data_IF_629937996011
#
_entry.id   IF_629937996011
#
_cell.length_a   1.000
_cell.length_b   1.000
_cell.length_c   1.000
_cell.angle_alpha   90.00
_cell.angle_beta   90.00
_cell.angle_gamma   90.00
#
_symmetry.space_group_name_H-M   'P 1'
#
loop_
_entity.id
_entity.type
_entity.pdbx_description
1 polymer ?
#
# COMPACT_ATOMS: atom_id res chain seq x y z
N UNK A 1 68.16 -13.79 19.42
CA UNK A 1 69.42 -14.13 19.32
C UNK A 1 70.40 -14.31 18.30
N UNK A 2 69.71 -14.26 17.45
CA UNK A 2 70.43 -13.72 15.41
C UNK A 2 71.36 -12.50 15.95
N UNK A 3 70.69 -11.20 16.06
CA UNK A 3 71.31 -10.20 16.38
C UNK A 3 72.73 -10.09 16.87
N UNK A 4 73.08 -10.85 18.24
CA UNK A 4 74.12 -10.78 18.99
C UNK A 4 75.34 -11.66 18.52
N UNK A 5 74.63 -12.78 17.66
CA UNK A 5 75.64 -13.79 17.14
C UNK A 5 76.86 -12.81 15.94
N UNK A 6 76.02 -11.90 15.49
CA UNK A 6 76.45 -10.93 14.07
C UNK A 6 78.06 -9.50 14.66
N UNK A 7 77.13 -9.65 15.84
CA UNK A 7 78.45 -8.14 16.55
C UNK A 7 79.80 -9.19 17.22
N UNK A 8 79.43 -10.66 17.55
CA UNK A 8 80.97 -11.40 17.99
C UNK A 8 81.84 -11.60 16.88
N UNK A 9 81.78 -11.33 15.67
CA UNK A 9 82.45 -11.61 14.18
C UNK A 9 82.78 -11.19 13.45
N UNK A 10 83.00 -9.80 14.23
CA UNK A 10 83.22 -8.19 13.39
C UNK A 10 84.52 -7.88 13.65
N UNK A 11 85.16 -8.71 14.54
CA UNK A 11 87.07 -7.99 15.01
C UNK A 11 87.69 -8.55 14.14
N UNK A 12 87.26 -9.61 13.03
CA UNK A 12 88.39 -10.29 12.16
C UNK A 12 88.31 -10.12 10.56
N UNK A 13 87.36 -9.31 10.42
CA UNK A 13 86.60 -9.07 8.81
C UNK A 13 87.48 -7.98 8.41
N UNK A 14 88.33 -8.36 6.74
CA UNK A 14 88.72 -7.34 5.89
C UNK A 14 87.77 -6.32 5.25
N UNK A 15 88.27 -4.88 4.69
CA UNK A 15 87.29 -3.88 4.13
C UNK A 15 86.51 -4.14 3.45
N UNK A 16 86.79 -5.46 2.48
CA UNK A 16 85.58 -5.52 1.36
C UNK A 16 84.91 -6.59 2.12
N UNK A 17 84.84 -7.30 3.20
CA UNK A 17 83.41 -8.05 3.89
C UNK A 17 83.22 -7.28 4.46
N UNK A 18 83.38 -6.06 4.82
CA UNK A 18 82.46 -4.95 5.35
C UNK A 18 81.75 -4.24 4.73
N UNK A 19 82.02 -3.78 3.56
CA UNK A 19 81.15 -3.24 2.14
C UNK A 19 80.15 -4.64 1.76
N UNK A 20 80.52 -5.79 2.04
CA UNK A 20 79.41 -6.57 1.57
C UNK A 20 78.46 -6.81 2.46
N UNK A 21 78.64 -6.76 3.80
CA UNK A 21 78.05 -6.39 5.08
C UNK A 21 77.27 -5.53 5.14
N UNK A 22 77.40 -4.21 5.02
CA UNK A 22 77.13 -3.27 4.66
C UNK A 22 75.86 -3.15 3.31
N UNK A 23 76.31 -3.40 2.36
CA UNK A 23 75.19 -3.83 1.06
C UNK A 23 74.55 -4.31 1.45
N UNK A 24 74.46 -5.39 2.18
CA UNK A 24 73.53 -6.68 2.35
C UNK A 24 72.51 -6.08 3.50
N UNK A 25 73.12 -5.37 4.59
CA UNK A 25 71.79 -4.69 5.50
C UNK A 25 71.02 -3.82 4.91
N UNK A 26 71.56 -2.80 3.98
CA UNK A 26 70.97 -1.85 3.40
C UNK A 26 70.20 -2.16 2.04
N UNK A 27 70.90 -3.60 1.42
CA UNK A 27 69.53 -4.13 0.50
C UNK A 27 67.64 -4.59 1.06
N UNK A 28 68.67 -5.20 2.34
CA UNK A 28 67.75 -5.59 3.16
C UNK A 28 66.60 -4.48 4.04
N UNK A 29 67.06 -3.33 4.28
CA UNK A 29 66.53 -2.75 4.90
C UNK A 29 65.67 -2.01 3.61
N UNK A 30 66.45 -1.99 2.76
CA UNK A 30 65.39 -0.90 1.36
C UNK A 30 64.13 -2.06 0.74
N UNK A 31 64.26 -3.49 0.93
CA UNK A 31 63.40 -4.19 0.99
C UNK A 31 61.66 -4.08 1.83
N UNK A 32 62.61 -4.38 3.14
CA UNK A 32 61.42 -4.36 4.41
C UNK A 32 60.72 -3.16 4.14
N UNK A 33 61.37 -1.81 3.64
CA UNK A 33 60.77 -0.43 3.31
C UNK A 33 59.67 -0.24 2.29
N UNK A 34 59.92 -1.24 1.13
CA UNK A 34 59.11 -1.37 0.05
C UNK A 34 58.46 -1.97 -0.14
N UNK A 35 58.57 -3.44 0.74
CA UNK A 35 57.72 -4.42 1.33
C UNK A 35 56.20 -3.30 1.80
N UNK A 36 56.34 -2.28 2.91
CA UNK A 36 55.59 -1.55 3.96
C UNK A 36 55.15 -1.12 3.14
N UNK A 37 55.76 -0.13 2.09
CA UNK A 37 55.50 0.59 1.28
C UNK A 37 53.77 0.34 0.54
N UNK A 38 54.70 -0.63 -0.28
CA UNK A 38 53.55 -1.67 -0.86
C UNK A 38 52.42 -2.07 -0.35
N UNK A 39 52.15 -2.67 1.18
CA UNK A 39 51.25 -2.89 2.21
C UNK A 39 50.21 -1.37 2.44
N UNK A 40 50.97 -0.38 2.60
CA UNK A 40 50.35 1.06 3.13
C UNK A 40 49.77 1.47 1.57
N UNK A 41 50.54 1.31 0.31
CA UNK A 41 49.83 1.76 -1.19
C UNK A 41 48.39 0.87 -1.14
N UNK A 42 48.64 -0.56 -0.97
CA UNK A 42 47.97 -1.49 -1.21
C UNK A 42 46.42 -1.38 -0.80
N UNK A 43 46.90 -1.16 0.95
CA UNK A 43 45.37 -0.57 2.07
C UNK A 43 45.18 0.84 1.56
N UNK A 44 45.74 1.89 0.68
CA UNK A 44 44.97 3.03 0.33
C UNK A 44 44.21 2.79 -0.85
N UNK A 45 44.64 1.81 -1.84
CA UNK A 45 44.16 1.59 -2.89
C UNK A 45 42.60 0.93 -2.19
N UNK A 46 42.94 0.00 -1.87
CA UNK A 46 41.51 -1.04 -1.27
C UNK A 46 40.34 0.22 -0.51
N UNK A 47 41.12 0.99 0.29
CA UNK A 47 40.42 1.90 0.83
C UNK A 47 39.53 2.75 -0.02
N UNK A 48 39.82 3.35 -1.32
CA UNK A 48 39.77 4.00 -2.01
C UNK A 48 38.75 3.65 -3.11
N UNK A 49 38.74 2.33 -3.16
CA UNK A 49 37.69 1.45 -3.98
C UNK A 49 36.78 1.01 -3.00
N UNK A 50 36.75 0.77 -2.05
CA UNK A 50 35.40 0.70 -0.79
C UNK A 50 34.79 2.03 -0.68
N UNK A 51 35.75 2.69 -0.54
CA UNK A 51 34.68 4.22 -0.36
C UNK A 51 33.88 4.76 -1.34
N UNK A 52 34.71 4.07 -3.04
CA UNK A 52 33.53 3.95 -4.11
C UNK A 52 32.58 3.57 -4.20
N UNK A 53 32.42 1.83 -3.91
CA UNK A 53 31.56 1.28 -3.60
C UNK A 53 30.40 1.25 -2.99
N UNK A 54 31.19 2.08 -1.81
CA UNK A 54 29.80 2.50 -0.60
C UNK A 54 28.83 3.62 -1.03
N UNK A 55 29.41 4.93 -2.08
CA UNK A 55 28.86 5.36 -3.07
C UNK A 55 28.02 5.21 -3.45
N UNK A 56 28.53 4.30 -4.26
CA UNK A 56 27.52 4.02 -5.70
C UNK A 56 26.33 2.98 -4.90
N UNK A 57 26.72 2.55 -3.81
CA UNK A 57 25.29 1.58 -2.99
C UNK A 57 24.25 2.74 -2.21
N UNK A 58 25.11 3.99 -1.39
CA UNK A 58 24.50 5.19 -1.04
C UNK A 58 23.59 5.59 -2.14
N UNK A 59 23.55 5.76 -3.48
CA UNK A 59 23.30 6.33 -4.25
C UNK A 59 22.41 5.60 -4.43
N UNK A 60 22.46 4.65 -5.03
CA UNK A 60 21.34 3.42 -5.26
C UNK A 60 20.04 3.05 -3.89
N UNK A 61 20.40 2.98 -2.76
CA UNK A 61 19.53 3.22 -1.49
C UNK A 61 18.43 4.50 -1.86
N UNK A 62 18.92 5.65 -1.78
CA UNK A 62 18.33 6.66 -1.24
C UNK A 62 17.71 7.14 -3.27
N UNK A 63 18.10 6.49 -4.04
CA UNK A 63 16.80 6.29 -4.97
C UNK A 63 16.03 5.46 -4.99
N UNK A 64 16.56 4.33 -5.02
CA UNK A 64 15.19 3.25 -4.04
C UNK A 64 13.92 4.41 -3.51
N UNK A 65 15.07 4.69 -2.14
CA UNK A 65 14.23 5.20 -0.78
C UNK A 65 12.98 6.38 -1.59
N UNK A 66 13.47 7.38 -2.48
CA UNK A 66 12.70 8.06 -2.95
C UNK A 66 11.90 7.57 -4.41
N UNK A 67 12.30 6.42 -5.02
CA UNK A 67 10.82 5.73 -5.65
C UNK A 67 10.00 5.15 -4.64
N UNK A 68 9.94 4.48 -3.76
CA UNK A 68 9.21 4.48 -2.98
C UNK A 68 8.39 5.26 -2.11
N UNK A 69 9.20 6.09 -1.63
CA UNK A 69 8.32 8.11 -1.57
C UNK A 69 7.30 8.81 -2.43
N UNK A 70 7.74 8.70 -3.56
CA UNK A 70 6.32 8.72 -4.38
C UNK A 70 5.33 7.87 -4.66
N UNK A 71 5.80 6.74 -4.85
CA UNK A 71 5.22 5.44 -5.24
C UNK A 71 3.82 5.56 -3.57
N UNK A 72 4.46 6.06 -2.28
CA UNK A 72 3.56 6.12 -0.88
C UNK A 72 2.40 7.11 -1.56
N UNK A 73 2.57 8.44 -2.28
CA UNK A 73 1.96 9.32 -2.79
C UNK A 73 0.89 8.70 -4.16
N UNK A 74 1.53 7.85 -4.39
CA UNK A 74 0.15 7.86 -5.75
C UNK A 74 -0.91 6.73 -5.04
N UNK A 75 -0.28 5.69 -4.15
CA UNK A 75 -1.25 5.01 -3.41
C UNK A 75 -2.11 5.46 -2.34
N UNK A 76 -1.89 6.80 -2.07
CA UNK A 76 -2.41 7.74 -1.22
C UNK A 76 -3.84 8.08 -2.36
N UNK A 77 -2.96 8.49 -3.55
CA UNK A 77 -4.08 8.74 -4.48
C UNK A 77 -5.22 7.73 -4.87
N UNK A 78 -4.65 7.09 -4.39
CA UNK A 78 -5.47 5.50 -5.34
C UNK A 78 -6.80 5.45 -3.91
N UNK A 79 -5.90 5.44 -2.95
CA UNK A 79 -6.95 5.45 -1.62
C UNK A 79 -7.54 6.23 -1.54
N UNK A 80 -7.87 7.94 -1.97
CA UNK A 80 -8.44 8.30 -2.10
C UNK A 80 -9.76 8.59 -3.00
N UNK A 81 -9.20 7.79 -3.93
CA UNK A 81 -9.96 7.87 -5.36
C UNK A 81 -11.21 7.00 -4.74
N UNK A 82 -10.55 5.54 -4.56
CA UNK A 82 -11.83 4.79 -3.97
C UNK A 82 -12.69 5.13 -2.96
N UNK A 83 -12.11 5.78 -1.96
CA UNK A 83 -12.83 6.28 -0.39
C UNK A 83 -14.43 7.32 -1.13
N UNK A 84 -13.58 8.30 -2.45
CA UNK A 84 -15.02 9.00 -2.92
C UNK A 84 -15.60 8.08 -3.83
N UNK A 85 -15.20 6.94 -4.47
CA UNK A 85 -16.07 5.85 -4.72
C UNK A 85 -17.22 5.29 -4.49
N UNK A 86 -16.36 5.16 -3.27
CA UNK A 86 -17.76 3.93 -2.23
C UNK A 86 -17.99 5.67 -1.34
N UNK A 87 -18.17 6.42 -1.01
CA UNK A 87 -19.35 7.70 -0.37
C UNK A 87 -19.77 8.06 -1.63
N UNK A 88 -19.83 8.04 -3.07
CA UNK A 88 -20.26 8.44 -4.26
C UNK A 88 -21.45 6.93 -4.73
N UNK A 89 -21.22 5.76 -3.76
CA UNK A 89 -22.08 4.90 -4.97
C UNK A 89 -21.58 4.59 -6.25
N UNK A 90 -20.27 4.78 -6.59
CA UNK A 90 -20.05 4.57 -7.86
C UNK A 90 -19.30 2.70 -7.69
N UNK A 91 -19.73 1.82 -8.80
CA UNK A 91 -19.51 0.82 -9.31
C UNK A 91 -18.28 0.35 -9.91
N UNK A 92 -17.68 1.55 -10.62
CA UNK A 92 -16.26 1.66 -11.15
C UNK A 92 -15.11 1.83 -10.36
N UNK A 93 -14.22 1.18 -10.46
CA UNK A 93 -12.88 0.86 -9.67
C UNK A 93 -13.07 0.68 -8.30
N UNK A 94 -13.57 -0.50 -7.50
CA UNK A 94 -13.72 -0.47 -6.06
C UNK A 94 -12.54 -1.16 -6.06
N UNK A 95 -11.48 -1.20 -6.18
CA UNK A 95 -9.83 -1.30 -5.44
C UNK A 95 -8.75 -0.39 -5.89
N UNK A 96 -7.94 -0.19 -4.32
CA UNK A 96 -6.73 0.01 -4.64
C UNK A 96 -5.68 -0.10 -5.31
N UNK A 97 -5.88 0.42 -6.39
CA UNK A 97 -4.59 0.53 -7.25
C UNK A 97 -3.08 -0.02 -6.35
N UNK A 98 -2.24 -0.78 -6.23
CA UNK A 98 -0.92 -0.92 -5.61
C UNK A 98 -0.10 -0.30 -7.04
N UNK A 99 0.76 0.42 -6.52
CA UNK A 99 2.05 1.06 -7.34
C UNK A 99 2.90 0.15 -7.63
N UNK A 100 3.43 -0.64 -9.01
CA UNK A 100 4.60 -1.52 -9.42
C UNK A 100 5.68 -1.32 -8.40
N UNK A 101 5.98 0.50 -8.31
CA UNK A 101 6.94 0.44 -7.52
C UNK A 101 6.88 0.21 -5.59
N UNK A 102 5.89 0.16 -5.34
CA UNK A 102 5.40 0.23 -3.79
C UNK A 102 5.96 -1.17 -3.46
N UNK A 103 7.25 -1.70 -3.66
CA UNK A 103 8.09 -2.65 -2.97
C UNK A 103 9.45 -2.22 -2.35
N UNK A 104 9.27 -2.88 -1.53
CA UNK A 104 11.03 -3.05 -0.83
C UNK A 104 11.95 -4.23 -1.34
N UNK A 105 11.47 -4.69 -2.22
CA UNK A 105 12.47 -5.64 -2.49
C UNK A 105 13.78 -5.55 -2.77
N UNK A 106 13.93 -4.34 -3.95
CA UNK A 106 15.15 -3.97 -4.22
C UNK A 106 16.15 -3.38 -3.51
N UNK A 107 15.25 -2.80 -2.40
CA UNK A 107 16.75 -2.24 -0.66
C UNK A 107 16.39 -3.63 0.03
N UNK A 108 15.82 -4.49 0.01
CA UNK A 108 16.67 -5.75 0.54
C UNK A 108 17.33 -6.61 0.21
N UNK A 109 17.59 -6.21 -1.19
CA UNK A 109 18.88 -7.01 -1.53
C UNK A 109 20.35 -6.27 -0.92
N UNK A 110 20.13 -4.90 -0.20
CA UNK A 110 21.23 -4.70 0.34
C UNK A 110 21.51 -5.21 1.95
N UNK A 111 22.34 -5.29 2.29
CA UNK A 111 23.06 -6.36 3.24
C UNK A 111 23.16 -5.40 4.81
N UNK A 112 22.35 -5.67 5.29
CA UNK A 112 22.14 -4.68 7.11
C UNK A 112 23.72 -4.30 7.65
N UNK A 113 24.58 -5.04 7.18
CA UNK A 113 25.98 -4.33 7.33
C UNK A 113 26.59 -3.09 6.79
N UNK A 114 26.41 -2.95 5.50
CA UNK A 114 26.38 -2.31 4.40
C UNK A 114 25.29 -1.53 4.56
N UNK A 115 23.61 -1.34 5.05
CA UNK A 115 22.93 0.02 5.21
C UNK A 115 23.29 0.47 6.80
N UNK A 116 23.94 -0.14 7.39
CA UNK A 116 24.40 0.16 8.77
C UNK A 116 25.99 1.32 8.48
N UNK A 117 26.82 0.95 7.74
CA UNK A 117 27.77 1.44 6.92
C UNK A 117 27.61 3.08 6.65
N UNK A 118 26.53 2.60 5.44
CA UNK A 118 25.80 3.60 4.98
C UNK A 118 24.96 5.00 5.53
N UNK A 119 24.30 4.64 6.82
CA UNK A 119 23.38 5.39 7.22
C UNK A 119 23.95 5.93 8.71
N UNK A 120 25.23 5.13 9.44
CA UNK A 120 25.59 5.23 10.73
C UNK A 120 27.37 5.49 10.56
N UNK A 121 28.14 4.41 10.16
CA UNK A 121 29.15 4.13 10.35
C UNK A 121 30.01 5.20 9.46
N UNK A 122 29.63 5.46 8.42
CA UNK A 122 30.66 6.19 7.21
C UNK A 122 30.18 7.40 7.03
N UNK A 123 28.94 7.91 8.52
CA UNK A 123 28.26 9.90 8.26
C UNK A 123 28.91 10.22 9.45
N UNK A 124 28.99 11.35 9.43
CA UNK A 124 29.29 12.19 10.32
C UNK A 124 27.85 12.95 11.30
N UNK A 125 28.64 13.03 12.82
CA UNK A 125 27.07 12.96 13.52
C UNK A 125 27.06 12.31 15.04
N UNK A 126 26.07 12.13 15.46
CA UNK A 126 25.22 11.58 16.75
C UNK A 126 24.86 10.23 16.33
N UNK A 127 26.11 8.96 17.17
CA UNK A 127 25.78 7.81 16.55
C UNK A 127 24.81 6.87 16.71
N UNK A 128 23.92 7.56 17.89
CA UNK A 128 22.28 7.61 18.99
C UNK A 128 21.33 7.63 17.57
N UNK A 129 21.34 8.94 17.23
CA UNK A 129 20.89 9.34 16.42
C UNK A 129 20.66 8.85 15.07
N UNK A 130 21.68 8.44 14.82
CA UNK A 130 21.99 7.95 13.26
C UNK A 130 21.47 6.27 13.49
N UNK A 131 21.67 5.84 14.70
CA UNK A 131 21.27 4.79 14.74
C UNK A 131 19.40 4.28 14.85
N UNK A 132 18.76 5.43 15.53
CA UNK A 132 17.45 5.78 15.87
C UNK A 132 16.79 5.81 14.19
N UNK A 133 17.65 6.59 12.81
CA UNK A 133 17.29 6.89 11.57
C UNK A 133 17.01 5.87 10.93
N UNK A 134 18.42 4.67 11.22
CA UNK A 134 17.83 3.40 10.33
C UNK A 134 17.17 2.54 10.54
N UNK A 135 16.84 2.49 12.36
CA UNK A 135 15.48 1.44 12.76
C UNK A 135 14.28 2.03 12.22
N UNK A 136 13.88 3.38 12.30
CA UNK A 136 13.19 4.31 11.71
C UNK A 136 13.13 4.18 10.07
N UNK A 137 13.93 3.96 9.28
CA UNK A 137 13.50 3.30 7.86
C UNK A 137 13.62 1.89 7.82
N UNK A 138 14.29 0.97 8.58
CA UNK A 138 14.29 -0.08 7.97
C UNK A 138 12.37 -0.72 8.70
N UNK A 139 12.10 -0.01 9.89
CA UNK A 139 10.25 -0.44 10.29
C UNK A 139 9.61 0.36 8.90
N UNK A 140 9.97 1.65 8.94
CA UNK A 140 9.04 2.21 7.84
C UNK A 140 9.14 1.14 6.44
N UNK A 141 10.21 0.63 6.07
CA UNK A 141 10.40 -0.48 4.96
C UNK A 141 9.07 -1.71 5.17
N UNK A 142 9.41 -1.93 6.29
CA UNK A 142 8.52 -3.38 6.81
C UNK A 142 7.35 -3.14 6.55
N UNK A 143 6.78 -1.74 7.17
CA UNK A 143 5.37 -1.78 7.35
C UNK A 143 4.78 -1.25 6.07
N UNK A 144 5.93 -0.64 4.50
CA UNK A 144 5.42 -0.54 3.59
C UNK A 144 4.63 -2.31 2.84
N UNK A 145 5.66 -3.09 3.10
CA UNK A 145 5.31 -4.59 2.87
C UNK A 145 3.88 -5.34 3.15
N UNK A 146 3.72 -4.79 4.55
CA UNK A 146 2.97 -5.38 5.57
C UNK A 146 1.30 -4.45 4.78
N UNK A 147 1.35 -3.42 4.63
CA UNK A 147 0.33 -2.23 4.20
C UNK A 147 0.03 -2.83 2.36
N UNK A 148 1.23 -3.34 1.60
CA UNK A 148 0.75 -4.09 0.42
C UNK A 148 -0.19 -5.50 0.92
N UNK A 149 0.04 -6.23 1.45
CA UNK A 149 -0.68 -7.13 1.88
C UNK A 149 -2.04 -7.20 2.26
N UNK A 150 -1.99 -6.13 3.29
CA UNK A 150 -3.34 -5.50 3.76
C UNK A 150 -4.22 -4.90 2.69
N UNK A 151 -3.63 -4.22 1.79
CA UNK A 151 -4.50 -3.26 0.93
C UNK A 151 -4.83 -4.81 0.17
N UNK A 152 -4.12 -5.90 -0.28
CA UNK A 152 -4.44 -6.59 -1.43
C UNK A 152 -6.02 -7.58 -0.87
N UNK A 153 -5.54 -7.78 0.47
CA UNK A 153 -6.87 -8.66 0.98
C UNK A 153 -7.92 -8.06 1.28
N UNK A 154 -7.64 -6.56 1.84
CA UNK A 154 -8.78 -5.88 1.38
C UNK A 154 -9.72 -5.12 0.39
N UNK A 155 -8.90 -5.25 -0.53
CA UNK A 155 -9.23 -5.40 -1.94
C UNK A 155 -10.15 -6.51 -2.44
N UNK A 156 -9.92 -7.92 -1.74
CA UNK A 156 -10.69 -9.07 -2.37
C UNK A 156 -11.81 -8.71 -1.30
N UNK A 157 -11.70 -8.78 -0.48
CA UNK A 157 -12.66 -8.53 0.87
C UNK A 157 -13.95 -7.63 0.24
N UNK A 158 -13.50 -6.08 -0.11
CA UNK A 158 -14.48 -5.59 -0.07
C UNK A 158 -15.30 -5.94 -1.25
N UNK A 159 -14.80 -6.39 -2.75
CA UNK A 159 -15.32 -6.85 -3.98
C UNK A 159 -16.14 -7.75 -4.04
N UNK A 160 -15.83 -9.01 -3.04
CA UNK A 160 -16.74 -10.03 -2.34
C UNK A 160 -18.14 -9.53 -1.66
N UNK A 161 -17.50 -8.74 -0.15
CA UNK A 161 -19.07 -8.24 0.28
C UNK A 161 -20.30 -7.26 -0.33
N UNK A 162 -19.54 -6.59 -1.29
CA UNK A 162 -20.19 -5.65 -2.10
C UNK A 162 -21.07 -6.77 -3.04
N UNK A 163 -20.50 -7.12 -3.87
CA UNK A 163 -21.43 -8.06 -4.84
C UNK A 163 -21.99 -8.86 -4.07
N UNK A 164 -22.12 -9.60 -3.30
CA UNK A 164 -23.15 -10.59 -2.59
C UNK A 164 -24.96 -9.68 -1.88
N UNK A 165 -24.75 -8.45 -1.74
CA UNK A 165 -25.21 -7.62 -1.22
C UNK A 165 -26.04 -7.03 -2.50
N UNK A 166 -25.44 -6.79 -3.64
CA UNK A 166 -25.77 -6.49 -5.09
C UNK A 166 -26.88 -7.56 -5.51
N UNK A 167 -26.36 -8.85 -5.24
CA UNK A 167 -27.31 -10.19 -6.08
C UNK A 167 -28.42 -10.13 -5.08
N UNK A 168 -28.39 -9.75 -3.65
CA UNK A 168 -29.95 -9.93 -2.95
C UNK A 168 -30.35 -9.41 -3.20
N UNK A 169 -30.12 -7.68 -3.64
CA UNK A 169 -30.58 -6.17 -4.22
C UNK A 169 -31.31 -6.82 -5.12
N UNK A 170 -31.14 -6.81 -6.50
CA UNK A 170 -31.39 -7.24 -7.72
C UNK A 170 -32.04 -8.72 -7.70
N UNK A 171 -32.28 -9.24 -6.99
CA UNK A 171 -33.57 -10.68 -6.43
C UNK A 171 -34.34 -10.17 -6.19
N UNK A 172 -34.80 -9.01 -5.16
CA UNK A 172 -35.92 -8.15 -4.72
C UNK A 172 -36.34 -7.72 -5.70
N UNK A 173 -35.53 -6.80 -6.43
CA UNK A 173 -35.75 -5.92 -7.94
C UNK A 173 -36.77 -6.87 -9.08
N UNK A 174 -36.19 -7.96 -9.09
CA UNK A 174 -37.13 -9.45 -9.92
C UNK A 174 -38.20 -9.32 -9.22
N UNK A 175 -38.55 -9.69 -7.93
CA UNK A 175 -39.70 -10.25 -7.26
C UNK A 175 -40.39 -8.98 -7.32
N UNK A 176 -39.82 -7.92 -7.39
CA UNK A 176 -40.85 -7.20 -7.18
C UNK A 176 -41.72 -6.40 -8.75
N UNK A 177 -40.69 -6.73 -9.75
CA UNK A 177 -41.15 -6.71 -10.62
C UNK A 177 -42.15 -7.51 -11.86
N UNK A 178 -42.17 -8.82 -10.80
CA UNK A 178 -42.77 -10.11 -11.22
C UNK A 178 -43.85 -9.87 -10.81
N UNK A 179 -44.27 -9.77 -9.40
CA UNK A 179 -45.32 -9.28 -8.71
C UNK A 179 -46.33 -8.30 -8.96
N UNK A 180 -45.53 -6.93 -9.42
CA UNK A 180 -46.26 -5.93 -10.03
C UNK A 180 -46.59 -6.61 -11.26
N UNK A 181 -46.45 -7.02 -12.41
CA UNK A 181 -46.98 -7.34 -13.30
C UNK A 181 -47.92 -8.55 -13.13
N UNK A 182 -47.89 -9.36 -11.80
CA UNK A 182 -49.07 -10.64 -11.77
C UNK A 182 -50.52 -9.37 -10.66
N UNK A 183 -49.76 -8.74 -10.45
CA UNK A 183 -51.00 -7.83 -9.94
C UNK A 183 -51.52 -6.46 -10.71
N UNK A 184 -50.90 -6.32 -11.66
CA UNK A 184 -51.53 -5.81 -12.77
C UNK A 184 -52.43 -6.39 -14.02
N UNK A 185 -52.49 -7.57 -13.98
CA UNK A 185 -52.99 -8.37 -15.14
C UNK A 185 -53.69 -9.04 -14.28
N UNK A 186 -54.06 -9.34 -12.91
CA UNK A 186 -54.78 -9.65 -12.23
C UNK A 186 -56.02 -8.38 -12.11
N UNK A 187 -55.95 -7.53 -11.69
CA UNK A 187 -56.30 -6.17 -11.84
C UNK A 187 -57.28 -6.22 -13.28
N UNK A 188 -56.16 -5.76 -14.46
CA UNK A 188 -57.31 -6.02 -15.59
C UNK A 188 -58.20 -6.68 -16.16
N UNK A 189 -58.01 -8.11 -15.41
CA UNK A 189 -59.09 -9.71 -15.18
C UNK A 189 -60.06 -8.86 -14.82
N UNK A 190 -60.03 -8.47 -13.24
CA UNK A 190 -61.28 -8.24 -12.54
C UNK A 190 -61.85 -6.43 -12.81
N UNK A 191 -61.70 -6.09 -13.83
CA UNK A 191 -61.88 -4.61 -14.66
C UNK A 191 -61.55 -3.34 -13.55
N UNK A 192 -60.58 -3.16 -12.70
CA UNK A 192 -59.88 -2.49 -12.17
C UNK A 192 -59.04 -1.46 -12.67
N UNK A 193 -59.51 -0.75 -13.33
CA UNK A 193 -58.72 0.46 -14.44
C UNK A 193 -57.75 1.15 -13.39
N UNK A 194 -56.85 1.62 -13.95
CA UNK A 194 -55.52 2.83 -14.00
C UNK A 194 -56.27 3.79 -13.03
N UNK A 195 -56.08 4.54 -11.67
CA UNK A 195 -56.29 5.49 -10.78
C UNK A 195 -57.47 5.23 -10.24
N UNK A 196 -57.65 3.99 -10.21
CA UNK A 196 -58.39 3.48 -8.99
C UNK A 196 -58.30 2.66 -8.03
N UNK A 197 -56.85 2.44 -8.22
CA UNK A 197 -55.43 1.19 -7.29
C UNK A 197 -54.74 2.26 -6.95
N UNK A 198 -54.37 2.87 -5.79
CA UNK A 198 -53.39 3.95 -5.06
C UNK A 198 -51.98 2.90 -5.05
N UNK A 199 -52.29 1.35 -4.67
CA UNK A 199 -50.98 0.52 -4.73
C UNK A 199 -50.36 0.38 -5.83
N UNK A 200 -51.76 -0.02 -7.01
CA UNK A 200 -51.15 -0.23 -8.78
C UNK A 200 -50.48 0.96 -9.23
N UNK A 201 -51.36 2.75 -9.02
CA UNK A 201 -50.27 3.63 -9.71
C UNK A 201 -49.70 3.98 -9.02
N UNK A 202 -48.95 3.33 -7.73
CA UNK A 202 -47.94 4.00 -6.73
C UNK A 202 -46.88 3.00 -7.53
N UNK A 203 -46.84 1.63 -7.46
CA UNK A 203 -45.88 0.98 -8.58
C UNK A 203 -45.42 0.64 -9.75
N UNK A 204 -46.56 1.49 -10.47
CA UNK A 204 -46.46 2.10 -11.90
C UNK A 204 -45.57 3.19 -11.76
N UNK A 205 -45.89 4.08 -11.44
CA UNK A 205 -45.17 5.43 -10.76
C UNK A 205 -43.32 5.06 -10.92
N UNK A 206 -43.61 4.36 -9.89
CA UNK A 206 -42.09 3.96 -9.20
C UNK A 206 -41.51 3.20 -10.31
N UNK A 207 -41.66 2.40 -10.92
CA UNK A 207 -41.31 1.32 -11.56
C UNK A 207 -40.60 2.17 -12.90
N UNK A 208 -42.10 2.58 -13.62
CA UNK A 208 -41.32 3.31 -15.06
C UNK A 208 -40.91 4.53 -14.32
N UNK A 209 -41.18 5.20 -13.83
CA UNK A 209 -39.77 6.25 -13.49
C UNK A 209 -38.26 5.87 -14.22
N UNK A 210 -38.36 5.05 -12.99
CA UNK A 210 -36.25 4.58 -13.02
C UNK A 210 -36.43 2.78 -13.88
N UNK A 211 -37.20 2.72 -14.54
CA UNK A 211 -37.14 1.68 -15.68
C UNK A 211 -36.29 1.77 -16.43
N UNK A 212 -35.30 3.08 -17.17
CA UNK A 212 -34.27 3.13 -17.86
C UNK A 212 -33.24 2.56 -16.76
N UNK A 213 -33.01 2.95 -15.14
CA UNK A 213 -32.34 2.31 -14.75
C UNK A 213 -32.17 1.04 -14.13
N UNK A 214 -33.49 0.44 -14.00
CA UNK A 214 -33.66 -0.91 -14.20
C UNK A 214 -33.05 -1.35 -15.28
N UNK A 215 -33.46 -1.14 -16.72
CA UNK A 215 -32.44 -1.43 -18.20
C UNK A 215 -30.77 -1.66 -17.96
N UNK A 216 -30.64 -0.27 -17.70
CA UNK A 216 -28.76 -0.17 -17.45
C UNK A 216 -28.13 -0.63 -15.98
N UNK A 217 -28.98 -0.91 -15.39
CA UNK A 217 -28.69 -1.75 -14.20
C UNK A 217 -27.84 -3.04 -14.39
N UNK A 218 -27.69 -3.78 -15.93
CA UNK A 218 -26.87 -4.24 -16.12
C UNK A 218 -25.53 -4.33 -15.95
N UNK A 219 -25.22 -3.19 -15.87
CA UNK A 219 -24.01 -2.59 -15.35
C UNK A 219 -24.13 -2.48 -13.62
N UNK A 220 -23.48 -2.62 -13.10
CA UNK A 220 -24.16 -3.65 -11.35
C UNK A 220 -23.72 -1.94 -10.35
N UNK A 221 -24.59 -0.64 -10.65
CA UNK A 221 -24.12 0.61 -10.65
C UNK A 221 -24.86 1.34 -10.04
N UNK A 222 -25.92 1.13 -9.02
CA UNK A 222 -27.21 2.37 -8.64
C UNK A 222 -27.65 1.31 -7.57
N UNK A 223 -26.97 1.11 -6.59
CA UNK A 223 -27.51 0.69 -5.13
C UNK A 223 -28.83 1.69 -4.57
N UNK A 224 -27.73 2.31 -4.32
CA UNK A 224 -28.67 3.44 -3.97
C UNK A 224 -30.10 4.30 -4.67
N UNK A 225 -29.99 3.83 -6.09
CA UNK A 225 -31.19 4.73 -6.69
C UNK A 225 -31.94 3.63 -6.66
N UNK A 226 -31.56 1.95 -7.08
CA UNK A 226 -32.73 1.11 -7.10
C UNK A 226 -33.39 1.10 -5.07
N UNK A 227 -32.72 0.92 -4.53
CA UNK A 227 -32.79 1.79 -3.09
C UNK A 227 -34.06 2.79 -2.62
N UNK A 228 -33.42 4.32 -3.07
CA UNK A 228 -34.49 5.21 -2.80
C UNK A 228 -35.53 5.65 -3.99
N UNK A 229 -35.27 5.14 -5.15
CA UNK A 229 -36.11 5.21 -5.96
C UNK A 229 -37.38 4.08 -6.48
N UNK A 230 -36.70 2.90 -5.82
CA UNK A 230 -37.97 1.91 -5.94
C UNK A 230 -38.68 1.06 -4.59
N UNK A 231 -37.87 1.15 -3.69
CA UNK A 231 -37.77 -0.16 -2.68
C UNK A 231 -37.84 0.71 -1.31
N UNK A 232 -37.61 2.19 -1.16
CA UNK A 232 -37.91 3.34 -0.18
C UNK A 232 -39.49 3.84 -0.30
N UNK A 233 -39.91 4.39 -1.41
CA UNK A 233 -41.40 5.02 -1.87
C UNK A 233 -42.01 3.81 -1.50
N UNK A 234 -41.95 2.74 -2.12
CA UNK A 234 -43.12 1.43 -1.64
C UNK A 234 -43.43 1.40 -0.51
N UNK A 235 -42.24 1.14 0.73
CA UNK A 235 -42.00 0.92 2.09
C UNK A 235 -42.83 2.21 2.64
N UNK A 236 -42.20 3.28 2.43
CA UNK A 236 -43.03 4.65 2.82
C UNK A 236 -44.78 4.36 2.82
N UNK A 237 -44.80 4.44 1.54
CA UNK A 237 -46.64 4.01 1.21
C UNK A 237 -47.36 3.27 1.64
N UNK A 238 -46.72 1.84 2.11
CA UNK A 238 -47.18 1.25 2.79
C UNK A 238 -47.23 1.07 4.74
N UNK A 239 -46.23 2.16 4.88
CA UNK A 239 -46.50 2.78 6.40
C UNK A 239 -47.10 3.52 6.61
N UNK A 240 -47.99 4.38 5.58
CA UNK A 240 -48.52 5.52 5.67
C UNK A 240 -49.88 5.06 5.59
N UNK A 241 -50.32 4.11 4.56
CA UNK A 241 -51.37 3.28 4.34
C UNK A 241 -52.32 2.53 5.29
N UNK A 242 -51.19 2.02 6.46
CA UNK A 242 -51.72 0.80 7.55
C UNK A 242 -52.54 -0.22 7.51
N UNK A 243 -53.55 -0.63 6.09
CA UNK A 243 -53.99 -1.45 5.19
C UNK A 243 -53.38 -2.46 5.05
N UNK A 244 -52.65 -3.33 6.20
CA UNK A 244 -52.22 -4.68 5.84
C UNK A 244 -53.19 -5.51 5.44
N UNK A 245 -54.37 -5.34 5.18
CA UNK A 245 -55.44 -6.51 4.84
C UNK A 245 -55.21 -6.37 3.12
N UNK A 246 -54.75 -5.80 2.44
CA UNK A 246 -54.27 -5.77 0.68
C UNK A 246 -53.61 -7.13 0.81
N UNK A 247 -53.84 -8.55 0.41
CA UNK A 247 -52.72 -9.74 0.12
C UNK A 247 -51.71 -8.90 -0.70
N UNK A 248 -51.41 -8.35 -1.66
CA UNK A 248 -50.60 -7.51 -2.53
C UNK A 248 -49.47 -7.11 -1.65
N UNK A 249 -49.91 -6.12 -0.79
CA UNK A 249 -49.22 -5.35 -0.08
C UNK A 249 -48.45 -6.79 0.88
N UNK A 250 -49.16 -7.36 1.77
CA UNK A 250 -48.53 -8.98 2.46
C UNK A 250 -47.59 -9.30 1.33
N UNK A 251 -47.48 -9.77 0.34
CA UNK A 251 -46.94 -10.65 -0.80
C UNK A 251 -45.62 -9.84 -1.21
N UNK A 252 -45.67 -8.51 -1.31
CA UNK A 252 -44.79 -7.62 -1.52
C UNK A 252 -43.50 -7.26 -0.06
N UNK A 253 -43.80 -7.37 0.35
CA UNK A 253 -43.12 -7.05 2.06
C UNK A 253 -41.89 -7.74 2.37
N UNK A 254 -41.97 -9.04 1.85
CA UNK A 254 -40.57 -9.88 2.44
C UNK A 254 -39.81 -9.82 1.40
N UNK A 255 -39.79 -9.21 0.02
CA UNK A 255 -38.64 -9.02 -0.91
C UNK A 255 -38.45 -7.47 -0.76
N UNK A 256 -39.16 -6.51 -0.20
CA UNK A 256 -39.09 -4.78 -0.15
C UNK A 256 -37.75 -4.68 1.35
N UNK A 257 -38.12 -5.86 2.33
CA UNK A 257 -37.41 -6.09 3.70
C UNK A 257 -36.18 -6.45 3.02
N UNK A 258 -36.20 -7.25 2.48
CA UNK A 258 -34.98 -8.49 2.22
C UNK A 258 -33.86 -7.12 1.28
N UNK A 259 -34.61 -6.39 0.34
CA UNK A 259 -33.72 -5.24 -0.37
C UNK A 259 -33.04 -4.23 0.15
N UNK A 260 -33.93 -3.99 1.44
CA UNK A 260 -33.92 -3.11 1.92
C UNK A 260 -32.46 -3.52 2.88
N UNK A 261 -32.48 -4.67 3.53
CA UNK A 261 -31.61 -5.47 4.72
C UNK A 261 -29.80 -5.38 3.30
N UNK A 262 -30.31 -5.70 2.75
CA UNK A 262 -29.30 -5.97 1.45
C UNK A 262 -28.50 -4.22 1.09
N UNK A 263 -29.35 -3.66 1.08
CA UNK A 263 -29.13 -1.80 1.43
C UNK A 263 -27.82 -1.50 2.09
N UNK A 264 -28.72 -1.59 3.88
CA UNK A 264 -28.24 -0.98 4.50
C UNK A 264 -26.87 -1.40 5.09
N UNK A 265 -26.91 -3.02 4.70
CA UNK A 265 -25.80 -3.98 4.81
C UNK A 265 -24.37 -3.22 4.14
N UNK A 266 -24.79 -2.60 2.80
CA UNK A 266 -23.69 -2.30 1.90
C UNK A 266 -23.45 -0.79 2.05
N UNK A 267 -24.20 -0.27 2.70
CA UNK A 267 -23.95 0.96 3.29
C UNK A 267 -22.62 1.03 4.58
N UNK A 268 -23.17 0.17 5.38
CA UNK A 268 -22.51 0.08 6.42
C UNK A 268 -21.08 -1.14 6.05
N UNK A 269 -20.80 -1.88 5.27
CA UNK A 269 -19.48 -2.24 4.15
C UNK A 269 -18.98 -0.86 3.87
N UNK A 270 -19.44 -0.07 3.19
CA UNK A 270 -18.85 1.36 2.31
C UNK A 270 -18.56 2.47 3.81
N UNK A 271 -19.08 2.67 4.80
CA UNK A 271 -18.59 3.14 6.04
C UNK A 271 -17.63 2.38 6.71
N UNK A 272 -17.86 1.48 6.80
CA UNK A 272 -16.73 0.85 7.66
C UNK A 272 -15.36 0.96 6.52
N UNK A 273 -15.60 0.56 5.44
CA UNK A 273 -14.23 0.04 4.46
C UNK A 273 -13.97 1.76 4.29
N UNK A 274 -14.70 3.24 4.04
CA UNK A 274 -13.77 4.24 4.14
C UNK A 274 -13.39 4.75 5.38
N UNK A 275 -13.48 3.87 6.54
CA UNK A 275 -12.94 4.19 7.99
C UNK A 275 -11.92 3.79 8.17
N UNK A 276 -11.60 2.10 7.19
CA UNK A 276 -10.22 1.75 7.49
C UNK A 276 -9.12 2.62 6.28
N UNK A 277 -10.15 3.20 4.98
CA UNK A 277 -8.85 3.29 3.70
C UNK A 277 -8.36 4.99 4.76
N UNK A 278 -9.32 5.62 5.39
CA UNK A 278 -8.60 6.71 6.33
C UNK A 278 -7.71 6.38 7.23
N UNK A 279 -7.71 5.24 7.79
CA UNK A 279 -6.72 4.81 8.77
C UNK A 279 -4.96 4.21 7.94
N UNK A 280 -5.41 3.58 6.71
CA UNK A 280 -4.16 3.48 5.95
C UNK A 280 -3.58 4.90 5.37
N UNK A 281 -4.24 5.86 5.17
CA UNK A 281 -3.68 7.01 4.49
C UNK A 281 -2.81 7.93 5.78
N UNK A 282 -3.68 8.05 7.18
CA UNK A 282 -2.90 7.96 8.56
C UNK A 282 -1.63 7.53 8.45
N UNK A 283 -1.88 6.50 8.06
CA UNK A 283 -0.29 5.66 8.71
C UNK A 283 0.72 5.70 7.80
N UNK A 284 0.31 5.86 6.39
CA UNK A 284 1.33 6.19 5.08
C UNK A 284 2.02 7.17 5.57
N UNK A 285 0.96 9.08 5.89
CA UNK A 285 1.37 9.21 6.17
C UNK A 285 2.52 9.75 7.14
N UNK A 286 2.41 8.92 8.58
CA UNK A 286 3.35 8.98 9.85
C UNK A 286 4.38 8.76 9.27
N UNK A 287 4.59 7.25 7.94
CA UNK A 287 5.86 6.36 8.12
C UNK A 287 6.53 7.63 6.82
N UNK A 288 6.09 8.06 5.96
CA UNK A 288 6.01 8.75 5.04
C UNK A 288 7.09 10.08 5.45
N UNK A 289 6.78 10.64 6.60
CA UNK A 289 7.28 11.94 7.14
C UNK A 289 8.73 11.63 7.94
N UNK A 290 7.92 10.24 8.74
CA UNK A 290 9.57 10.01 9.26
C UNK A 290 10.84 9.44 8.15
N UNK A 291 10.20 8.57 7.05
CA UNK A 291 11.30 8.07 6.01
C UNK A 291 11.85 9.65 5.48
N UNK A 292 10.91 10.48 5.22
CA UNK A 292 11.38 11.87 4.93
C UNK A 292 12.61 12.95 5.67
N UNK A 293 12.26 12.80 6.86
CA UNK A 293 13.38 13.23 8.49
C UNK A 293 14.73 12.73 8.17
N UNK A 294 14.45 11.22 8.00
CA UNK A 294 15.15 10.29 8.11
C UNK A 294 16.20 10.49 7.12
N UNK A 295 15.53 10.32 6.25
CA UNK A 295 16.88 10.94 4.67
C UNK A 295 16.80 12.38 4.52
N UNK A 296 16.91 13.12 5.10
CA UNK A 296 17.09 14.37 5.05
C UNK A 296 18.11 14.49 6.45
N UNK A 297 18.32 14.54 7.04
CA UNK A 297 19.25 14.25 8.44
C UNK A 297 20.42 13.48 7.72
N UNK A 298 20.15 12.58 7.07
CA UNK A 298 21.18 11.59 6.01
C UNK A 298 22.11 12.02 4.81
N UNK A 299 21.21 13.14 4.21
CA UNK A 299 22.01 13.52 3.05
C UNK A 299 22.76 14.90 3.75
N UNK A 300 22.04 15.79 4.96
CA UNK A 300 22.74 17.08 4.97
C UNK A 300 24.34 16.99 5.72
N UNK A 301 24.93 15.82 5.53
CA UNK A 301 26.39 16.14 6.26
C UNK A 301 27.19 15.15 5.29
N UNK A 302 28.07 16.16 4.34
CA UNK A 302 29.40 15.87 3.80
C UNK A 302 30.36 15.24 3.92
N UNK A 303 29.97 14.10 3.28
CA UNK A 303 32.05 13.28 2.96
C UNK A 303 32.82 14.22 3.22
N UNK A 304 33.29 15.14 3.71
CA UNK A 304 35.28 15.75 3.85
C UNK A 304 35.68 14.90 4.33
#
# INVERSE_FOLDING_TARGET
MFLVFVLCKVSSLSESDYFSIISVLIGGFLAIIGSVIAVITQSIVNSRKRKKELLEIEDYFFTSLDFILSSMEELKASITKLSNNLTQYSSLFLSVRIPSGFSTEDLREIDGKTLYRIIVASRKGDSKRKSEDMINIMNGLRYIDRQVKEIEEFNGKLLDSLNEHVEVLNEALIQINFLYNEFTVSAYKNKVFPGNDSFLDLLEKVLGKNQQEIINSSDKSNFKVIYSGIIEPILLFIRSNKDLKDERIVEMIPCLIKGKQAYNESESIRKESINTLSKYISNLNSVQILMKECKKTTLLRELK
#
